data_IF_180230349882
#
_entry.id   IF_180230349882
#
_cell.length_a   1.000
_cell.length_b   1.000
_cell.length_c   1.000
_cell.angle_alpha   90.00
_cell.angle_beta   90.00
_cell.angle_gamma   90.00
#
_symmetry.space_group_name_H-M   'P 1'
#
loop_
_entity.id
_entity.type
_entity.pdbx_description
1 polymer ?
#
# COMPACT_ATOMS: atom_id res chain seq x y z
N UNK A 1 -10.92 -19.78 -33.94
CA UNK A 1 -9.78 -18.82 -33.20
C UNK A 1 -10.28 -17.88 -33.56
N UNK A 2 -10.52 -16.87 -32.63
CA UNK A 2 -11.14 -15.07 -33.33
C UNK A 2 -9.85 -14.83 -33.04
N UNK A 3 -9.38 -14.11 -34.45
CA UNK A 3 -8.50 -13.27 -34.69
C UNK A 3 -8.76 -12.07 -33.35
N UNK A 4 -7.34 -12.05 -32.56
CA UNK A 4 -7.65 -11.34 -31.54
C UNK A 4 -7.14 -9.53 -31.84
N UNK A 5 -7.28 -9.58 -33.26
CA UNK A 5 -6.72 -8.31 -33.64
C UNK A 5 -5.65 -7.18 -33.86
N UNK A 6 -4.78 -8.38 -34.14
CA UNK A 6 -3.10 -8.03 -34.01
C UNK A 6 -2.86 -8.37 -35.14
N UNK A 7 -3.02 -8.01 -36.68
CA UNK A 7 -2.59 -8.08 -37.58
C UNK A 7 -1.49 -7.19 -37.89
N UNK A 8 -0.32 -7.71 -37.04
CA UNK A 8 1.09 -7.21 -37.43
C UNK A 8 1.10 -5.85 -38.25
N UNK A 9 0.88 -5.22 -38.63
CA UNK A 9 0.72 -4.18 -40.13
C UNK A 9 1.47 -2.53 -39.39
N UNK A 10 1.90 -2.57 -40.62
CA UNK A 10 2.89 -1.00 -40.45
C UNK A 10 1.78 0.48 -39.45
N UNK A 11 0.22 -0.09 -39.94
CA UNK A 11 -0.46 0.95 -39.49
C UNK A 11 -1.26 0.67 -37.62
N UNK A 12 -0.99 -0.36 -37.75
CA UNK A 12 -1.27 -0.73 -36.23
C UNK A 12 -0.46 -0.64 -35.32
N UNK A 13 1.42 -0.53 -35.41
CA UNK A 13 2.70 -0.26 -35.46
C UNK A 13 2.40 1.09 -35.05
N UNK A 14 1.89 1.84 -35.90
CA UNK A 14 2.31 2.87 -35.93
C UNK A 14 0.98 3.72 -34.59
N UNK A 15 -0.15 2.87 -34.64
CA UNK A 15 -0.99 3.61 -33.43
C UNK A 15 -0.48 2.65 -32.05
N UNK A 16 0.15 1.67 -32.25
CA UNK A 16 0.86 1.35 -30.66
C UNK A 16 2.06 2.14 -30.78
N UNK A 17 2.59 3.09 -30.92
CA UNK A 17 3.48 3.74 -30.84
C UNK A 17 3.66 4.55 -28.86
N UNK A 18 3.75 3.60 -28.29
CA UNK A 18 3.70 4.02 -26.91
C UNK A 18 4.21 5.10 -26.74
N UNK A 19 3.83 6.52 -26.13
CA UNK A 19 4.25 7.55 -25.22
C UNK A 19 6.01 7.20 -24.26
N UNK A 20 6.52 8.32 -24.88
CA UNK A 20 7.88 8.39 -24.04
C UNK A 20 7.62 9.54 -23.01
N UNK A 21 7.53 9.02 -21.75
CA UNK A 21 7.31 9.65 -20.46
C UNK A 21 8.45 9.89 -20.32
N UNK A 22 9.31 10.72 -19.38
CA UNK A 22 10.43 11.14 -18.32
C UNK A 22 10.26 11.04 -17.33
N UNK A 23 11.26 10.89 -16.49
CA UNK A 23 11.55 10.22 -15.18
C UNK A 23 10.47 11.15 -14.10
N UNK A 24 10.39 12.51 -14.18
CA UNK A 24 9.51 13.32 -13.45
C UNK A 24 7.67 13.29 -14.48
N UNK A 25 7.72 12.46 -15.16
CA UNK A 25 6.26 12.28 -15.66
C UNK A 25 5.77 11.00 -14.55
N UNK A 26 7.10 9.60 -14.81
CA UNK A 26 6.79 8.92 -13.42
C UNK A 26 6.29 9.18 -12.06
N UNK A 27 7.20 10.13 -11.46
CA UNK A 27 7.24 10.89 -10.38
C UNK A 27 5.80 11.52 -10.27
N UNK A 28 5.21 12.14 -10.88
CA UNK A 28 3.83 12.72 -11.13
C UNK A 28 2.77 12.16 -11.69
N UNK A 29 2.91 10.93 -11.85
CA UNK A 29 1.74 9.65 -12.15
C UNK A 29 1.21 9.51 -11.03
N UNK A 30 -0.23 9.49 -10.68
CA UNK A 30 -1.30 9.34 -9.38
C UNK A 30 -0.69 7.81 -9.18
N UNK A 31 0.03 7.57 -7.74
CA UNK A 31 -0.15 6.68 -7.40
C UNK A 31 -1.41 5.51 -7.24
N UNK A 32 -1.71 4.79 -7.16
CA UNK A 32 -2.50 4.19 -7.33
C UNK A 32 -3.01 3.66 -5.70
N UNK A 33 -2.11 3.98 -4.74
CA UNK A 33 -2.60 4.78 -3.34
C UNK A 33 -2.06 5.88 -2.74
N UNK A 34 -2.65 6.57 -1.70
CA UNK A 34 -1.96 7.71 -1.55
C UNK A 34 -0.95 7.48 0.05
N UNK A 35 -0.01 7.92 -0.11
CA UNK A 35 1.06 6.93 0.96
C UNK A 35 0.54 8.02 2.51
N UNK A 36 0.16 9.07 2.48
CA UNK A 36 0.29 10.46 3.49
C UNK A 36 -1.15 9.87 4.07
N UNK A 37 -2.36 10.10 2.90
CA UNK A 37 -3.53 9.71 3.50
C UNK A 37 -3.67 8.17 4.35
N UNK A 38 -3.23 7.11 3.24
CA UNK A 38 -3.43 5.76 4.27
C UNK A 38 -2.63 5.74 5.71
N UNK A 39 -1.28 6.48 5.74
CA UNK A 39 -0.83 6.77 7.02
C UNK A 39 -1.41 7.44 8.50
N UNK A 40 -1.80 8.38 7.78
CA UNK A 40 -3.04 8.85 8.77
C UNK A 40 -4.28 8.59 8.98
N UNK A 41 -4.91 7.72 7.97
CA UNK A 41 -6.12 6.57 8.57
C UNK A 41 -5.61 5.64 9.36
N UNK A 42 -4.46 4.95 9.59
CA UNK A 42 -4.27 4.15 10.42
C UNK A 42 -3.36 4.84 11.90
N UNK A 43 -2.96 6.06 11.45
CA UNK A 43 -2.51 6.28 13.24
C UNK A 43 -4.36 6.97 13.72
N UNK A 44 -5.10 7.65 13.25
CA UNK A 44 -6.60 7.55 13.49
C UNK A 44 -7.16 6.54 14.35
N UNK A 45 -6.82 5.24 13.52
CA UNK A 45 -7.16 3.74 14.06
C UNK A 45 -6.74 3.56 15.59
N UNK A 46 -5.46 3.80 15.09
CA UNK A 46 -4.95 4.00 16.90
C UNK A 46 -5.47 4.49 18.05
N UNK A 47 -5.96 5.85 17.64
CA UNK A 47 -6.60 7.39 18.33
C UNK A 47 -8.06 6.52 18.84
N UNK A 48 -9.05 6.07 17.90
CA UNK A 48 -9.93 5.85 17.66
C UNK A 48 -10.18 4.20 18.38
N UNK A 49 -9.50 3.15 18.38
CA UNK A 49 -9.49 1.76 18.70
C UNK A 49 -8.52 0.95 19.31
N UNK A 50 -7.36 1.36 19.42
CA UNK A 50 -6.46 1.01 20.47
C UNK A 50 -7.13 1.07 21.92
N UNK A 51 -7.55 -0.15 22.48
CA UNK A 51 -7.80 -0.69 23.61
C UNK A 51 -7.50 0.63 24.62
N UNK A 52 -8.84 0.97 25.15
CA UNK A 52 -8.47 1.97 26.45
C UNK A 52 -7.77 1.33 27.99
N UNK A 53 -7.36 0.03 27.87
CA UNK A 53 -7.22 -0.17 28.60
C UNK A 53 -5.60 -1.20 28.53
N UNK A 54 -5.16 -1.44 27.39
CA UNK A 54 -3.96 -2.14 27.14
C UNK A 54 -2.59 -1.87 28.24
N UNK A 55 -2.54 -0.43 28.51
CA UNK A 55 -1.31 -0.83 29.72
C UNK A 55 -0.91 -1.69 30.52
N UNK A 56 -1.42 -2.32 30.68
CA UNK A 56 -1.89 -3.67 31.39
C UNK A 56 -0.84 -5.01 30.87
N UNK A 57 -0.90 -4.74 29.26
CA UNK A 57 -0.56 -6.00 28.54
C UNK A 57 1.00 -5.96 28.96
N UNK A 58 1.78 -5.15 28.91
CA UNK A 58 3.44 -4.69 29.08
C UNK A 58 3.48 -5.17 30.21
N UNK A 59 2.67 -5.07 31.09
CA UNK A 59 3.00 -5.75 33.00
C UNK A 59 2.92 -7.25 33.06
N UNK A 60 1.33 -7.52 32.47
CA UNK A 60 1.38 -8.79 32.57
C UNK A 60 2.06 -9.90 31.76
N UNK A 61 2.46 -9.49 30.36
CA UNK A 61 3.22 -10.65 29.67
C UNK A 61 1.95 -12.00 29.55
N UNK A 62 0.64 -11.30 29.02
CA UNK A 62 -0.30 -12.24 29.19
C UNK A 62 -1.36 -11.70 27.81
N UNK A 63 -0.91 -11.16 26.91
CA UNK A 63 -1.11 -10.62 26.12
C UNK A 63 -1.00 -11.87 25.09
N UNK A 64 -2.36 -12.70 25.02
CA UNK A 64 -2.66 -13.92 23.99
C UNK A 64 -2.30 -13.32 22.34
N UNK A 65 -1.29 -14.21 21.61
CA UNK A 65 -1.27 -14.12 20.02
C UNK A 65 -2.89 -13.11 19.47
N UNK A 66 -2.44 -11.99 19.74
CA UNK A 66 -4.49 -11.35 18.86
C UNK A 66 -4.48 -10.32 19.97
N UNK A 67 -3.61 -9.96 21.52
CA UNK A 67 -4.08 -8.74 22.53
C UNK A 67 -2.70 -7.89 22.22
N UNK A 68 -1.91 -7.84 21.77
CA UNK A 68 -0.34 -7.28 21.65
C UNK A 68 -0.31 -6.59 20.39
N UNK A 69 -1.44 -6.69 19.59
CA UNK A 69 -1.60 -7.14 18.11
C UNK A 69 -1.85 -5.63 17.42
N UNK A 70 -2.99 -4.54 17.89
CA UNK A 70 -3.44 -3.73 17.27
C UNK A 70 -2.57 -2.41 16.59
N UNK A 71 -2.09 -1.92 18.11
CA UNK A 71 -0.75 -0.80 17.86
C UNK A 71 0.12 -0.90 17.13
N UNK A 72 1.03 -2.33 17.55
CA UNK A 72 1.86 -2.81 17.13
C UNK A 72 1.76 -3.65 15.46
N UNK A 73 0.54 -4.09 15.03
CA UNK A 73 0.14 -4.23 13.58
C UNK A 73 -0.45 -2.97 12.81
N UNK A 74 -0.97 -1.85 13.21
CA UNK A 74 -0.69 -0.40 12.61
C UNK A 74 0.75 -0.19 12.87
N UNK A 75 1.62 -0.42 13.69
CA UNK A 75 2.67 0.45 13.46
C UNK A 75 3.43 -0.20 11.94
N UNK A 76 3.92 -2.01 12.24
CA UNK A 76 4.02 -2.41 11.17
C UNK A 76 3.40 -2.28 9.59
N UNK A 77 1.76 -2.13 9.82
CA UNK A 77 1.04 -1.56 8.67
C UNK A 77 1.33 0.04 8.11
N UNK A 78 1.80 0.76 8.59
CA UNK A 78 2.20 2.05 8.54
C UNK A 78 3.84 1.87 7.66
N UNK A 79 4.78 0.99 8.35
CA UNK A 79 6.11 0.73 8.05
C UNK A 79 5.80 -0.21 6.57
N UNK A 80 4.95 -0.94 6.07
CA UNK A 80 4.43 -1.38 5.13
C UNK A 80 4.03 -0.44 3.97
N UNK A 81 3.50 0.42 3.92
CA UNK A 81 3.03 1.53 3.55
C UNK A 81 3.42 2.48 2.70
N UNK A 82 4.83 3.06 3.87
CA UNK A 82 5.62 3.40 3.60
C UNK A 82 6.90 3.01 3.01
N UNK A 83 7.15 1.42 2.56
CA UNK A 83 8.01 0.95 1.72
C UNK A 83 7.19 0.62 0.76
N UNK A 84 6.23 0.99 0.26
CA UNK A 84 5.54 0.89 -1.07
C UNK A 84 4.43 -0.33 -1.06
N UNK A 85 3.88 -0.58 -0.05
CA UNK A 85 3.24 -2.04 0.10
C UNK A 85 4.15 -3.37 0.52
N UNK A 86 5.66 -3.53 0.12
CA UNK A 86 6.10 -5.16 0.11
C UNK A 86 6.09 -5.13 1.29
N UNK A 87 5.73 -6.77 2.07
CA UNK A 87 6.51 -7.31 3.04
C UNK A 87 7.56 -7.96 3.16
N UNK A 88 8.94 -7.72 3.41
CA UNK A 88 9.87 -8.15 2.98
C UNK A 88 10.92 -8.52 4.37
N UNK A 89 11.23 -9.23 4.55
CA UNK A 89 12.18 -9.58 5.93
C UNK A 89 14.01 -8.89 5.37
#
# INVERSE_FOLDING_TARGET
MENLGFDDTEEEREENVGQIITWEDVDRMPTAFDVENVVSNLEQLKLDGACEDCGYCEYLNECWDGDMSEEHAIDMAIEIVKRGGRDEE
#
